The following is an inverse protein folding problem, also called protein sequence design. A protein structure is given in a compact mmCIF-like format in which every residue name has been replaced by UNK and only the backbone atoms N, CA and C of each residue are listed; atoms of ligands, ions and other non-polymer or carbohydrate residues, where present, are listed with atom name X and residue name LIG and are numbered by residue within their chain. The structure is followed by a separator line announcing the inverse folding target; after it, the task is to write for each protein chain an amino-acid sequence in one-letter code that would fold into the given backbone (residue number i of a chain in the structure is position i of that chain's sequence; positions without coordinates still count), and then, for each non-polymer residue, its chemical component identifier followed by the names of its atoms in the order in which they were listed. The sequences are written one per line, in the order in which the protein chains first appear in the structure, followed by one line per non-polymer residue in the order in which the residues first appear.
data_IF_571284298489
#
_entry.id   IF_571284298489
#
_cell.length_a   1.000
_cell.length_b   1.000
_cell.length_c   1.000
_cell.angle_alpha   90.00
_cell.angle_beta   90.00
_cell.angle_gamma   90.00
#
_symmetry.space_group_name_H-M   'P 1'
#
loop_
_entity.id
_entity.type
_entity.pdbx_description
1 polymer ?
#
# COMPACT_ATOMS: atom_id res chain seq x y z
N UNK A 1 -27.23 -23.87 29.40
CA UNK A 1 -27.07 -22.07 28.10
C UNK A 1 -28.02 -21.90 27.72
N UNK A 2 -28.08 -20.47 28.38
CA UNK A 2 -29.42 -19.38 27.65
C UNK A 2 -28.58 -17.80 27.15
N UNK A 3 -29.05 -17.55 26.14
CA UNK A 3 -28.26 -16.78 25.24
C UNK A 3 -29.86 -15.74 24.52
N UNK A 4 -29.26 -14.24 24.96
CA UNK A 4 -30.34 -13.09 24.78
C UNK A 4 -30.39 -12.61 24.37
N UNK A 5 -31.25 -11.65 23.29
CA UNK A 5 -30.79 -10.22 22.90
C UNK A 5 -31.55 -9.54 23.13
N UNK A 6 -31.82 -8.39 24.12
CA UNK A 6 -32.84 -7.20 23.99
C UNK A 6 -32.11 -6.18 23.55
N UNK A 7 -33.12 -5.36 22.36
CA UNK A 7 -32.79 -4.00 21.99
C UNK A 7 -32.74 -3.54 23.01
N UNK A 8 -31.88 -1.98 23.03
CA UNK A 8 -32.27 -0.61 23.77
C UNK A 8 -32.67 -0.11 23.25
N UNK A 9 -32.44 0.15 21.92
CA UNK A 9 -32.96 1.42 21.15
C UNK A 9 -32.98 0.44 19.69
N UNK A 10 -32.69 1.25 18.41
CA UNK A 10 -32.51 0.73 17.13
C UNK A 10 -31.24 0.50 16.50
N UNK A 11 -30.11 1.23 17.65
CA UNK A 11 -28.87 0.69 16.85
C UNK A 11 -27.97 0.23 17.95
N UNK A 12 -28.65 -0.27 19.13
CA UNK A 12 -28.06 -0.54 20.05
C UNK A 12 -29.02 -1.77 20.93
N UNK A 13 -28.35 -2.92 21.46
CA UNK A 13 -28.91 -4.23 22.42
C UNK A 13 -27.98 -4.36 23.35
N UNK A 14 -28.55 -5.19 24.33
CA UNK A 14 -27.75 -5.97 25.17
C UNK A 14 -27.85 -7.49 24.89
N UNK A 15 -26.94 -7.98 25.17
CA UNK A 15 -26.97 -9.56 24.60
C UNK A 15 -26.39 -10.10 26.06
N UNK A 16 -27.67 -11.19 27.06
CA UNK A 16 -27.02 -11.50 28.06
C UNK A 16 -26.80 -13.13 27.65
N UNK A 17 -25.34 -13.66 28.28
CA UNK A 17 -25.06 -14.95 28.35
C UNK A 17 -25.58 -15.99 29.80
N UNK A 18 -26.09 -16.78 30.18
CA UNK A 18 -26.16 -17.48 31.36
C UNK A 18 -26.04 -18.74 31.04
N UNK A 19 -24.86 -18.99 31.78
CA UNK A 19 -24.36 -20.66 31.87
C UNK A 19 -24.57 -21.04 33.27
N UNK A 20 -25.23 -22.68 33.30
CA UNK A 20 -25.51 -23.31 34.38
C UNK A 20 -24.26 -23.61 34.43
N UNK A 21 -23.84 -24.85 35.54
CA UNK A 21 -22.73 -25.34 35.59
C UNK A 21 -22.49 -26.45 34.94
N UNK A 22 -23.97 -27.39 34.29
CA UNK A 22 -24.30 -28.47 33.34
C UNK A 22 -23.82 -27.90 31.86
N UNK A 23 -23.77 -27.17 31.68
CA UNK A 23 -22.93 -26.42 30.31
C UNK A 23 -21.37 -26.62 30.26
N UNK A 24 -20.87 -26.43 31.33
CA UNK A 24 -19.19 -26.25 31.26
C UNK A 24 -18.18 -27.31 32.18
N UNK A 25 -18.93 -27.82 32.96
CA UNK A 25 -18.53 -29.04 34.03
C UNK A 25 -18.11 -29.98 33.09
N UNK A 26 -18.57 -30.61 32.12
CA UNK A 26 -17.94 -31.74 31.46
C UNK A 26 -16.39 -31.41 30.69
N UNK A 27 -16.60 -30.24 30.08
CA UNK A 27 -15.30 -29.44 29.60
C UNK A 27 -14.21 -29.15 30.06
N UNK A 28 -14.67 -28.75 31.70
CA UNK A 28 -13.23 -28.35 33.07
C UNK A 28 -12.93 -29.84 33.33
N UNK A 29 -13.74 -30.69 33.34
CA UNK A 29 -12.84 -32.29 33.88
C UNK A 29 -12.28 -32.63 32.86
N UNK A 30 -12.64 -32.48 32.03
CA UNK A 30 -11.85 -32.98 30.59
C UNK A 30 -10.57 -32.22 30.58
N UNK A 31 -11.07 -30.80 30.63
CA UNK A 31 -9.49 -29.96 30.56
C UNK A 31 -8.46 -29.89 32.04
N UNK A 32 -9.14 -30.54 33.11
CA UNK A 32 -8.08 -30.90 34.17
C UNK A 32 -7.46 -32.30 34.46
N UNK A 33 -7.95 -33.48 33.40
CA UNK A 33 -7.97 -34.44 32.88
C UNK A 33 -6.31 -34.32 32.26
N UNK A 34 -6.44 -33.73 31.12
CA UNK A 34 -5.53 -33.61 29.84
C UNK A 34 -4.33 -32.32 30.76
N UNK A 35 -4.84 -31.67 31.47
CA UNK A 35 -3.91 -30.63 32.27
C UNK A 35 -2.86 -31.59 33.03
N UNK A 36 -3.89 -32.43 33.95
CA UNK A 36 -3.27 -33.36 35.00
C UNK A 36 -1.88 -34.51 33.87
N UNK A 37 -2.51 -34.72 32.94
CA UNK A 37 -0.91 -36.09 32.16
C UNK A 37 0.04 -34.86 31.50
N UNK A 38 -0.26 -33.37 31.69
CA UNK A 38 0.94 -32.86 30.73
C UNK A 38 1.93 -32.04 31.60
N UNK A 39 1.18 -31.93 33.33
CA UNK A 39 1.35 -31.00 34.42
C UNK A 39 2.44 -31.73 35.01
N UNK A 40 3.99 -30.76 35.03
CA UNK A 40 5.42 -31.36 36.10
C UNK A 40 5.26 -30.83 37.38
N UNK A 41 4.57 -31.19 38.27
CA UNK A 41 4.58 -30.67 39.35
C UNK A 41 5.72 -31.38 40.78
N UNK A 42 6.58 -30.28 41.27
CA UNK A 42 7.46 -31.28 42.25
C UNK A 42 7.18 -32.05 42.79
N UNK A 43 8.07 -33.50 43.25
CA UNK A 43 7.44 -34.53 44.33
C UNK A 43 6.16 -35.49 43.10
N UNK A 44 5.99 -35.31 42.04
CA UNK A 44 4.99 -36.36 41.13
C UNK A 44 5.48 -36.54 40.24
N UNK A 45 5.20 -37.98 39.55
CA UNK A 45 5.63 -37.92 38.75
C UNK A 45 4.72 -37.71 37.40
N UNK A 46 5.06 -37.30 36.43
CA UNK A 46 4.18 -36.57 35.16
C UNK A 46 3.06 -37.98 34.97
N UNK A 47 1.80 -37.31 35.05
CA UNK A 47 0.17 -37.80 34.77
C UNK A 47 0.07 -38.52 36.21
N UNK A 48 0.54 -38.98 37.32
CA UNK A 48 0.32 -39.36 38.54
C UNK A 48 0.05 -38.46 39.61
N UNK A 49 0.01 -37.09 39.21
CA UNK A 49 -0.80 -35.93 40.50
C UNK A 49 -2.22 -36.42 40.68
N UNK A 50 -2.14 -36.77 42.23
CA UNK A 50 -3.75 -36.46 42.76
C UNK A 50 -4.86 -35.35 41.73
N UNK A 51 -5.87 -35.69 41.18
CA UNK A 51 -7.01 -34.75 40.89
C UNK A 51 -7.14 -33.31 41.68
N UNK A 52 -7.27 -33.67 43.22
CA UNK A 52 -8.15 -33.15 44.01
C UNK A 52 -6.64 -32.30 44.24
N UNK A 53 -5.27 -32.43 44.11
CA UNK A 53 -4.34 -31.29 43.99
C UNK A 53 -4.05 -30.49 42.72
N UNK A 54 -4.38 -31.52 41.63
CA UNK A 54 -4.78 -30.33 40.23
C UNK A 54 -5.79 -29.57 40.58
N UNK A 55 -7.19 -29.71 40.93
CA UNK A 55 -8.33 -28.94 40.69
C UNK A 55 -8.14 -28.09 41.82
N UNK A 56 -7.48 -28.28 43.57
CA UNK A 56 -6.70 -26.84 44.05
C UNK A 56 -5.60 -26.28 43.36
N UNK A 57 -5.00 -26.44 42.64
CA UNK A 57 -4.07 -25.55 42.03
C UNK A 57 -4.39 -24.76 40.76
N UNK A 58 -5.19 -25.32 39.92
CA UNK A 58 -5.05 -24.71 38.52
C UNK A 58 -7.07 -25.00 38.22
N UNK A 59 -8.03 -24.93 38.90
CA UNK A 59 -8.98 -26.20 38.75
C UNK A 59 -9.49 -24.13 38.12
N UNK A 60 -9.26 -23.15 39.57
CA UNK A 60 -10.12 -21.70 39.14
C UNK A 60 -9.66 -21.47 37.34
N UNK A 61 -8.54 -21.12 37.04
CA UNK A 61 -8.03 -21.16 35.76
C UNK A 61 -8.35 -21.74 34.76
N UNK A 62 -8.64 -23.02 34.86
CA UNK A 62 -9.13 -24.00 34.09
C UNK A 62 -10.57 -23.96 33.78
N UNK A 63 -10.97 -23.41 34.73
CA UNK A 63 -13.01 -23.05 34.88
C UNK A 63 -12.82 -21.88 33.99
N UNK A 64 -12.08 -20.59 34.32
CA UNK A 64 -12.51 -19.83 33.94
C UNK A 64 -11.97 -19.70 32.17
N UNK A 65 -11.10 -20.27 31.89
CA UNK A 65 -10.42 -20.18 30.68
C UNK A 65 -11.33 -21.07 29.63
N UNK A 66 -12.29 -22.34 29.98
CA UNK A 66 -13.64 -23.42 29.59
C UNK A 66 -14.77 -22.58 29.50
N UNK A 67 -14.72 -21.15 30.66
CA UNK A 67 -15.86 -20.49 30.56
C UNK A 67 -16.09 -19.59 29.31
N UNK A 68 -14.62 -18.97 29.20
CA UNK A 68 -14.30 -17.85 28.30
C UNK A 68 -14.40 -18.14 27.31
N UNK A 69 -14.20 -19.64 26.77
CA UNK A 69 -14.15 -20.14 25.31
C UNK A 69 -15.81 -20.52 24.99
N UNK A 70 -16.44 -20.93 26.21
CA UNK A 70 -17.87 -21.27 25.94
C UNK A 70 -18.53 -19.78 25.63
N UNK A 71 -17.85 -19.12 25.93
CA UNK A 71 -18.93 -17.80 26.20
C UNK A 71 -18.59 -17.10 24.53
N UNK A 72 -17.19 -16.80 24.22
CA UNK A 72 -16.91 -16.82 23.06
C UNK A 72 -17.90 -17.26 22.12
N UNK A 73 -17.69 -18.84 22.07
CA UNK A 73 -18.56 -19.79 21.38
C UNK A 73 -19.88 -19.73 20.94
N UNK A 74 -20.71 -19.19 21.96
CA UNK A 74 -22.09 -18.99 22.48
C UNK A 74 -22.73 -17.42 21.46
N UNK A 75 -21.50 -16.69 21.83
CA UNK A 75 -21.90 -15.51 21.55
C UNK A 75 -21.60 -15.20 20.01
N UNK A 76 -20.58 -15.48 19.69
CA UNK A 76 -20.89 -15.65 18.33
C UNK A 76 -21.75 -16.65 17.45
N UNK A 77 -21.68 -18.30 17.99
CA UNK A 77 -23.10 -18.58 17.49
C UNK A 77 -24.25 -18.07 17.04
N UNK A 78 -25.15 -17.12 18.59
CA UNK A 78 -26.04 -16.45 18.18
C UNK A 78 -26.36 -15.35 17.21
N UNK A 79 -25.09 -14.64 17.67
CA UNK A 79 -25.00 -13.63 16.23
C UNK A 79 -25.69 -14.05 15.05
N UNK A 80 -24.58 -15.36 14.64
CA UNK A 80 -24.76 -16.36 13.49
C UNK A 80 -25.93 -16.62 13.38
N UNK A 81 -26.66 -17.00 13.88
CA UNK A 81 -27.66 -18.07 13.68
C UNK A 81 -28.98 -17.12 13.68
N UNK A 82 -28.93 -15.84 14.34
CA UNK A 82 -30.11 -15.03 14.58
C UNK A 82 -29.91 -14.22 13.35
N UNK A 83 -28.87 -14.32 12.57
CA UNK A 83 -28.26 -13.06 11.28
C UNK A 83 -27.95 -11.72 12.26
N UNK A 84 -27.84 -11.54 13.32
CA UNK A 84 -27.65 -10.14 13.79
C UNK A 84 -26.64 -9.17 13.03
N UNK A 85 -27.21 -7.98 12.66
CA UNK A 85 -25.92 -7.05 11.65
C UNK A 85 -24.97 -6.22 12.97
N UNK A 86 -23.84 -6.71 13.18
CA UNK A 86 -23.32 -5.51 14.00
C UNK A 86 -22.39 -4.97 13.43
N UNK A 87 -22.20 -4.07 14.73
CA UNK A 87 -20.75 -3.09 14.06
C UNK A 87 -19.86 -3.29 15.18
N UNK A 88 -18.57 -3.94 14.59
CA UNK A 88 -17.78 -4.35 15.17
C UNK A 88 -18.05 -5.68 16.83
N UNK A 89 -16.83 -5.62 17.37
CA UNK A 89 -17.10 -6.74 18.43
C UNK A 89 -17.88 -6.43 19.63
N UNK A 90 -18.59 -7.03 20.28
CA UNK A 90 -19.12 -6.93 21.74
C UNK A 90 -18.91 -6.90 22.80
N UNK A 91 -18.71 -6.11 23.43
CA UNK A 91 -18.19 -5.46 24.29
C UNK A 91 -18.52 -5.57 25.69
N UNK A 92 -18.15 -6.05 26.74
CA UNK A 92 -18.85 -6.61 28.25
C UNK A 92 -19.23 -5.12 28.81
N UNK A 93 -20.70 -5.01 29.29
CA UNK A 93 -21.25 -4.12 29.67
C UNK A 93 -20.76 -3.76 31.05
N UNK A 94 -20.34 -2.41 31.01
CA UNK A 94 -19.32 -2.01 32.14
C UNK A 94 -20.27 -1.74 33.44
N UNK A 95 -21.84 -1.42 33.33
CA UNK A 95 -22.87 -0.20 34.50
C UNK A 95 -23.71 -1.76 34.81
N UNK A 96 -23.97 -2.50 34.14
CA UNK A 96 -24.89 -4.23 34.61
C UNK A 96 -24.32 -4.89 35.02
N UNK A 97 -22.70 -5.33 34.69
CA UNK A 97 -22.06 -6.41 34.68
C UNK A 97 -22.42 -6.71 36.02
N UNK A 98 -22.49 -7.65 36.81
CA UNK A 98 -22.01 -7.99 38.44
C UNK A 98 -20.41 -8.53 38.11
N UNK A 99 -19.81 -8.25 39.51
CA UNK A 99 -18.68 -9.36 39.59
C UNK A 99 -18.74 -10.71 39.98
N UNK A 100 -17.93 -11.37 38.80
CA UNK A 100 -17.70 -12.93 38.33
C UNK A 100 -16.86 -13.42 39.48
N UNK A 101 -17.46 -14.23 40.51
CA UNK A 101 -16.34 -15.32 41.31
C UNK A 101 -16.66 -16.48 41.19
N UNK A 102 -15.29 -17.08 40.85
CA UNK A 102 -14.95 -18.32 40.07
C UNK A 102 -14.94 -19.25 41.07
N UNK A 103 -14.77 -18.83 42.30
CA UNK A 103 -14.27 -19.59 43.52
C UNK A 103 -15.64 -19.57 44.08
N UNK A 104 -16.67 -19.08 44.36
CA UNK A 104 -17.66 -19.29 44.74
C UNK A 104 -19.40 -19.34 44.11
N UNK A 105 -18.92 -18.91 43.10
CA UNK A 105 -20.16 -18.65 41.95
C UNK A 105 -20.21 -20.31 40.93
N UNK A 106 -21.36 -20.81 40.95
CA UNK A 106 -21.47 -21.83 39.64
C UNK A 106 -22.58 -22.04 38.58
N UNK A 107 -23.24 -20.52 38.90
CA UNK A 107 -23.94 -19.96 37.72
C UNK A 107 -23.67 -18.71 37.41
N UNK A 108 -22.98 -18.35 36.30
CA UNK A 108 -22.64 -16.96 35.68
C UNK A 108 -23.26 -16.49 34.70
N UNK A 109 -23.54 -15.18 34.57
CA UNK A 109 -24.47 -14.29 33.75
C UNK A 109 -23.57 -12.89 33.18
N UNK A 110 -23.28 -12.57 31.73
CA UNK A 110 -22.61 -12.02 30.98
C UNK A 110 -22.93 -11.22 30.26
N UNK A 111 -22.54 -10.23 30.38
CA UNK A 111 -23.55 -8.89 29.55
C UNK A 111 -22.54 -8.24 28.86
N UNK A 112 -23.38 -8.30 27.49
CA UNK A 112 -22.48 -7.85 25.92
C UNK A 112 -22.93 -6.36 25.65
N UNK A 113 -22.43 -5.02 25.84
CA UNK A 113 -23.35 -4.33 24.56
C UNK A 113 -22.62 -4.54 23.21
N UNK A 114 -24.18 -4.33 22.49
CA UNK A 114 -24.12 -4.76 21.20
C UNK A 114 -24.06 -3.53 20.28
N UNK A 115 -23.44 -3.16 19.34
CA UNK A 115 -23.68 -2.10 18.25
C UNK A 115 -24.23 -2.64 17.15
N UNK A 116 -25.47 -2.54 17.01
CA UNK A 116 -26.40 -2.53 15.20
C UNK A 116 -26.13 -1.48 14.53
N UNK A 117 -25.71 -2.47 13.55
CA UNK A 117 -26.00 -1.48 11.99
C UNK A 117 -27.24 -1.24 12.06
N UNK A 118 -27.26 0.49 11.49
CA UNK A 118 -28.52 0.84 11.36
C UNK A 118 -29.13 0.39 9.92
N UNK A 119 -30.80 0.74 10.12
CA UNK A 119 -31.06 0.20 9.04
C UNK A 119 -31.60 1.09 8.03
N UNK A 120 -31.25 0.72 6.70
CA UNK A 120 -31.43 1.90 5.09
C UNK A 120 -31.52 0.73 4.34
N UNK A 121 -31.95 1.70 3.04
CA UNK A 121 -31.41 1.12 1.69
C UNK A 121 -30.84 1.88 0.73
N UNK A 122 -29.73 1.19 -0.01
CA UNK A 122 -28.94 1.58 -0.85
C UNK A 122 -29.08 1.46 -2.09
N UNK A 123 -30.23 2.12 -2.97
CA UNK A 123 -29.96 1.90 -4.67
C UNK A 123 -29.46 2.24 -5.58
N UNK A 124 -29.04 2.00 -6.33
CA UNK A 124 -29.02 2.91 -8.10
C UNK A 124 -30.13 2.69 -8.59
N UNK A 125 -30.53 3.69 -9.42
CA UNK A 125 -31.44 3.84 -10.47
C UNK A 125 -31.21 4.00 -11.92
N UNK A 126 -31.65 3.76 -12.99
CA UNK A 126 -31.37 4.55 -14.19
C UNK A 126 -31.17 5.55 -14.53
N UNK A 127 -31.66 6.53 -13.72
CA UNK A 127 -31.77 7.88 -13.54
C UNK A 127 -31.29 8.51 -12.94
N UNK A 128 -30.46 8.17 -11.64
CA UNK A 128 -29.00 8.40 -11.40
C UNK A 128 -28.39 8.59 -12.52
N UNK A 129 -27.68 10.12 -12.05
CA UNK A 129 -26.78 10.54 -13.23
C UNK A 129 -25.21 10.65 -12.45
N UNK A 130 -24.66 9.98 -13.66
CA UNK A 130 -22.91 10.14 -12.98
C UNK A 130 -21.91 10.01 -14.01
N UNK A 131 -20.95 11.01 -13.93
CA UNK A 131 -20.14 11.57 -14.60
C UNK A 131 -19.32 10.06 -14.60
N UNK A 132 -18.55 10.47 -16.04
CA UNK A 132 -18.12 9.25 -16.44
C UNK A 132 -16.81 9.99 -17.06
N UNK A 133 -15.48 9.75 -17.30
CA UNK A 133 -14.90 10.21 -17.47
C UNK A 133 -13.74 9.52 -18.62
N UNK A 134 -13.66 10.13 -19.65
CA UNK A 134 -12.81 9.68 -20.68
C UNK A 134 -12.03 10.67 -20.85
N UNK A 135 -10.66 10.01 -20.83
CA UNK A 135 -9.09 10.74 -20.74
C UNK A 135 -8.65 10.65 -22.09
N UNK A 136 -8.48 11.93 -22.49
CA UNK A 136 -7.37 11.80 -23.91
C UNK A 136 -5.87 11.20 -24.06
N UNK A 137 -5.76 10.26 -24.66
CA UNK A 137 -4.21 10.06 -25.21
C UNK A 137 -3.48 10.87 -25.77
N UNK A 138 -2.96 11.73 -25.44
CA UNK A 138 -2.11 13.05 -26.88
C UNK A 138 -1.21 11.70 -27.38
N UNK A 139 -0.78 12.58 -28.41
CA UNK A 139 0.31 12.04 -29.14
C UNK A 139 1.96 12.12 -28.36
N UNK A 140 1.90 13.28 -27.37
CA UNK A 140 2.87 13.67 -26.55
C UNK A 140 3.24 12.75 -25.56
N UNK A 141 1.89 12.45 -24.82
CA UNK A 141 2.17 11.04 -24.13
C UNK A 141 2.80 9.89 -24.71
N UNK A 142 2.41 9.54 -25.69
CA UNK A 142 3.27 8.21 -26.55
C UNK A 142 4.48 8.95 -27.09
N UNK A 143 4.80 9.79 -27.23
CA UNK A 143 6.31 10.40 -27.74
C UNK A 143 6.93 10.59 -26.67
N UNK A 144 6.56 10.95 -25.08
CA UNK A 144 7.26 10.77 -23.91
C UNK A 144 7.51 8.87 -23.49
N UNK A 145 6.71 8.32 -23.84
CA UNK A 145 6.60 6.82 -23.32
C UNK A 145 7.91 6.24 -23.99
N UNK A 146 7.46 6.72 -25.50
CA UNK A 146 8.41 6.00 -26.69
C UNK A 146 9.73 6.40 -26.38
N UNK A 147 9.93 7.60 -25.92
CA UNK A 147 11.98 8.09 -25.43
C UNK A 147 11.79 7.86 -24.24
N UNK A 148 11.29 7.35 -23.38
CA UNK A 148 11.28 6.41 -21.92
C UNK A 148 11.90 4.93 -22.43
N UNK A 149 11.24 4.78 -22.80
CA UNK A 149 11.92 2.73 -23.47
C UNK A 149 12.87 2.87 -24.60
N UNK A 150 13.42 4.40 -25.17
CA UNK A 150 14.46 3.99 -26.07
C UNK A 150 15.76 4.54 -25.03
N UNK A 151 15.07 5.28 -24.41
CA UNK A 151 16.98 5.84 -23.42
C UNK A 151 16.67 4.48 -22.44
N UNK A 152 15.91 3.88 -22.21
CA UNK A 152 16.15 2.75 -21.08
C UNK A 152 16.97 1.70 -21.56
N UNK A 153 17.18 1.92 -23.52
CA UNK A 153 17.85 1.38 -23.88
C UNK A 153 18.94 1.45 -24.42
N UNK A 154 19.40 2.50 -24.25
CA UNK A 154 20.70 3.29 -24.32
C UNK A 154 22.29 3.16 -23.97
N UNK A 155 23.05 3.04 -24.65
CA UNK A 155 23.82 2.94 -24.60
C UNK A 155 25.37 3.92 -24.11
N UNK A 156 26.24 3.77 -23.28
CA UNK A 156 27.57 4.87 -23.68
C UNK A 156 28.68 4.73 -24.81
N UNK A 157 28.57 5.58 -25.67
CA UNK A 157 29.81 5.16 -26.56
C UNK A 157 30.63 6.25 -26.60
N UNK A 158 31.80 5.80 -26.23
CA UNK A 158 33.34 6.97 -26.79
C UNK A 158 33.14 7.81 -27.64
N UNK A 159 33.18 9.00 -27.55
CA UNK A 159 33.47 9.99 -28.52
C UNK A 159 34.84 10.83 -28.44
N UNK A 160 35.32 11.67 -29.78
CA UNK A 160 36.19 12.47 -29.50
C UNK A 160 35.79 14.22 -29.07
N UNK A 161 34.81 14.41 -29.30
CA UNK A 161 34.40 16.06 -29.10
C UNK A 161 33.92 15.59 -27.95
N UNK A 162 33.78 16.83 -26.95
CA UNK A 162 32.46 16.91 -25.35
C UNK A 162 31.00 17.99 -26.31
N UNK A 163 30.18 17.30 -25.99
CA UNK A 163 28.25 18.01 -26.38
C UNK A 163 27.59 18.13 -25.09
N UNK A 164 26.77 18.93 -24.60
CA UNK A 164 26.28 18.98 -23.74
C UNK A 164 25.90 17.50 -23.27
N UNK A 165 25.86 17.59 -21.82
CA UNK A 165 25.30 16.23 -21.33
C UNK A 165 26.59 15.11 -21.30
N UNK A 166 27.44 14.80 -22.16
CA UNK A 166 28.22 13.81 -22.19
C UNK A 166 29.12 14.33 -20.75
N UNK A 167 29.77 12.99 -20.55
CA UNK A 167 30.49 11.92 -19.14
C UNK A 167 32.19 12.16 -19.56
N UNK A 168 32.90 13.38 -18.80
CA UNK A 168 33.91 13.29 -19.09
C UNK A 168 34.38 12.18 -17.80
N UNK A 169 35.86 11.76 -18.49
CA UNK A 169 36.87 11.24 -17.37
C UNK A 169 37.77 11.02 -17.96
N UNK A 170 38.43 11.47 -16.85
CA UNK A 170 40.48 11.89 -17.01
C UNK A 170 41.02 11.99 -15.15
N UNK A 171 42.49 12.88 -15.79
CA UNK A 171 43.46 12.82 -14.69
C UNK A 171 43.15 14.82 -13.51
N UNK A 172 42.03 14.63 -13.02
CA UNK A 172 42.19 15.87 -12.42
C UNK A 172 43.51 16.24 -10.87
N UNK A 173 44.15 17.26 -11.04
CA UNK A 173 45.05 17.86 -10.21
C UNK A 173 44.98 18.74 -9.62
N UNK A 174 45.22 19.33 -8.53
CA UNK A 174 44.88 20.63 -8.07
C UNK A 174 46.54 21.60 -8.56
N UNK A 175 45.93 22.77 -8.63
CA UNK A 175 47.37 23.55 -8.56
C UNK A 175 47.28 24.70 -7.84
N UNK A 176 48.62 25.17 -7.88
CA UNK A 176 49.27 25.89 -7.25
C UNK A 176 48.84 27.27 -7.85
N UNK A 177 49.45 28.82 -6.80
CA UNK A 177 48.74 29.93 -7.24
C UNK A 177 49.70 30.46 -8.58
N UNK A 178 50.60 29.74 -8.98
CA UNK A 178 51.45 29.91 -10.31
C UNK A 178 50.68 28.87 -11.25
N UNK A 179 50.05 27.83 -11.42
CA UNK A 179 49.45 27.39 -12.40
C UNK A 179 49.69 26.17 -12.71
N UNK A 180 50.58 25.85 -11.86
CA UNK A 180 51.34 24.58 -11.69
C UNK A 180 50.50 23.19 -10.71
N UNK A 181 51.26 21.79 -11.40
CA UNK A 181 50.51 20.71 -10.14
C UNK A 181 50.97 21.10 -8.55
N UNK A 182 50.26 21.55 -7.86
CA UNK A 182 50.62 21.62 -6.92
C UNK A 182 51.50 20.47 -5.97
N UNK A 183 52.51 20.35 -5.72
CA UNK A 183 53.39 19.27 -4.25
C UNK A 183 52.05 19.00 -3.48
N UNK A 184 52.32 17.52 -2.93
CA UNK A 184 51.59 17.35 -2.36
C UNK A 184 49.87 17.44 -2.34
N UNK A 185 49.18 18.13 -3.37
CA UNK A 185 48.32 18.09 -3.69
C UNK A 185 47.46 17.13 -4.49
N UNK A 186 45.61 17.42 -4.27
CA UNK A 186 44.89 16.35 -4.54
C UNK A 186 44.79 15.96 -6.18
N UNK A 187 45.31 14.30 -6.32
CA UNK A 187 45.15 14.17 -7.79
C UNK A 187 43.84 13.05 -7.63
N UNK A 188 43.07 12.94 -8.81
CA UNK A 188 42.41 12.22 -8.65
C UNK A 188 42.05 11.45 -10.12
N UNK A 189 43.53 10.21 -10.25
CA UNK A 189 42.93 9.04 -11.63
C UNK A 189 41.77 8.82 -11.94
N UNK A 190 41.16 8.91 -13.05
CA UNK A 190 39.62 8.44 -13.62
C UNK A 190 38.51 9.49 -12.73
N UNK A 191 38.97 11.07 -12.55
CA UNK A 191 37.77 11.45 -11.80
C UNK A 191 36.93 11.65 -13.65
N UNK A 192 35.45 11.58 -12.90
CA UNK A 192 34.64 11.32 -13.67
C UNK A 192 33.21 12.61 -13.71
N UNK A 193 33.07 13.76 -14.32
CA UNK A 193 31.94 14.47 -13.93
C UNK A 193 31.20 14.79 -15.35
N UNK A 194 30.32 15.74 -15.18
CA UNK A 194 29.30 15.70 -15.92
C UNK A 194 29.04 16.96 -16.41
N UNK A 195 30.02 18.30 -17.16
CA UNK A 195 29.55 19.88 -16.84
C UNK A 195 28.50 20.39 -16.80
N UNK A 196 27.88 19.48 -17.85
CA UNK A 196 26.12 20.22 -17.54
C UNK A 196 25.65 20.02 -16.61
N UNK A 197 26.06 19.55 -15.70
CA UNK A 197 25.48 19.24 -13.94
C UNK A 197 26.58 20.70 -13.22
N UNK A 198 27.23 21.26 -13.59
CA UNK A 198 27.73 23.01 -13.26
C UNK A 198 27.02 23.90 -13.10
N UNK A 199 26.87 24.26 -11.84
CA UNK A 199 26.38 25.66 -12.09
C UNK A 199 26.52 26.83 -12.60
N UNK A 200 28.14 26.95 -12.64
CA UNK A 200 27.99 28.52 -12.82
C UNK A 200 28.80 28.12 -14.00
N UNK A 201 28.26 29.06 -15.26
CA UNK A 201 28.33 29.54 -16.55
C UNK A 201 29.66 29.33 -16.71
N UNK A 202 30.66 30.02 -17.00
CA UNK A 202 31.51 30.57 -16.75
C UNK A 202 32.37 29.25 -16.76
N UNK A 203 32.32 28.30 -15.53
CA UNK A 203 32.89 27.12 -15.84
C UNK A 203 32.59 26.23 -16.71
N UNK A 204 31.87 26.21 -16.51
CA UNK A 204 30.81 25.07 -17.95
C UNK A 204 31.32 25.22 -19.45
N UNK A 205 31.51 26.76 -19.31
CA UNK A 205 32.24 27.07 -20.91
C UNK A 205 33.73 26.66 -21.32
N UNK A 206 34.35 26.53 -20.07
CA UNK A 206 35.78 26.03 -20.42
C UNK A 206 35.60 24.43 -21.07
N UNK A 207 34.44 23.98 -20.59
CA UNK A 207 34.33 22.53 -21.35
C UNK A 207 33.77 22.70 -22.70
N UNK A 208 33.04 23.54 -22.95
CA UNK A 208 32.14 23.43 -24.52
C UNK A 208 32.76 23.00 -25.64
N UNK A 209 33.91 23.00 -25.85
CA UNK A 209 34.63 22.21 -26.88
C UNK A 209 35.97 21.25 -26.73
N UNK A 210 35.77 20.58 -25.18
CA UNK A 210 36.57 19.97 -25.04
C UNK A 210 37.11 18.40 -25.82
N UNK A 211 37.55 18.11 -26.21
CA UNK A 211 38.16 17.25 -26.87
C UNK A 211 38.94 16.17 -26.17
N UNK A 212 39.56 15.30 -26.66
CA UNK A 212 40.15 14.06 -25.53
C UNK A 212 41.93 14.01 -25.84
N UNK A 213 42.56 14.09 -24.90
CA UNK A 213 43.68 14.92 -24.64
C UNK A 213 43.90 16.27 -24.42
N UNK A 214 43.14 17.16 -24.11
CA UNK A 214 43.10 18.51 -23.72
C UNK A 214 42.86 18.46 -22.48
N UNK A 215 43.67 19.71 -21.91
CA UNK A 215 43.97 19.87 -20.77
C UNK A 215 43.14 21.75 -20.30
N UNK A 216 42.25 21.03 -19.35
CA UNK A 216 41.37 22.00 -19.35
C UNK A 216 41.61 22.89 -17.53
N UNK A 217 41.81 23.85 -17.51
CA UNK A 217 41.83 24.60 -15.91
C UNK A 217 40.30 25.09 -15.44
N UNK A 218 40.25 24.53 -14.43
CA UNK A 218 38.57 25.42 -13.96
C UNK A 218 38.55 25.44 -12.35
N UNK A 219 37.74 25.73 -11.43
CA UNK A 219 37.77 25.93 -10.18
C UNK A 219 36.16 24.91 -9.68
N UNK A 220 36.79 24.00 -9.21
CA UNK A 220 35.60 22.93 -8.46
C UNK A 220 34.60 23.79 -7.76
N UNK A 221 35.16 24.41 -6.66
CA UNK A 221 34.16 25.00 -5.60
C UNK A 221 33.59 26.32 -6.32
N UNK A 222 33.93 26.75 -7.59
CA UNK A 222 32.85 27.89 -8.51
C UNK A 222 32.14 26.62 -9.09
N UNK A 223 32.47 25.87 -9.88
CA UNK A 223 31.93 25.25 -10.63
C UNK A 223 30.34 24.46 -9.93
N UNK A 224 30.49 24.46 -8.43
CA UNK A 224 29.34 23.14 -8.01
C UNK A 224 28.69 24.68 -6.81
N UNK A 225 29.05 25.85 -6.86
CA UNK A 225 28.93 26.63 -5.84
C UNK A 225 29.15 26.10 -4.64
N UNK A 226 30.36 25.84 -4.40
CA UNK A 226 30.73 25.08 -2.96
C UNK A 226 29.93 24.41 -2.67
N UNK A 227 29.14 23.35 -3.43
CA UNK A 227 28.33 22.17 -2.48
C UNK A 227 29.21 20.95 -2.35
N UNK A 228 29.40 20.94 -1.08
CA UNK A 228 30.57 19.69 -0.52
C UNK A 228 30.38 18.53 -0.45
N UNK A 229 29.01 18.06 -1.32
CA UNK A 229 28.72 16.39 -1.68
C UNK A 229 29.45 16.42 -2.88
N UNK A 230 29.20 17.68 -4.33
CA UNK A 230 29.62 17.04 -5.38
C UNK A 230 30.95 16.89 -5.35
N UNK A 231 31.48 17.85 -4.28
CA UNK A 231 33.23 18.22 -4.83
C UNK A 231 34.26 17.32 -3.95
N UNK A 232 33.80 16.51 -2.91
CA UNK A 232 33.65 15.18 -2.04
C UNK A 232 33.71 14.17 -2.71
N UNK A 233 32.46 14.11 -3.94
CA UNK A 233 32.62 12.73 -5.03
C UNK A 233 34.03 12.93 -6.22
N UNK A 234 33.93 14.93 -6.12
CA UNK A 234 35.07 14.76 -7.80
C UNK A 234 36.31 14.62 -6.78
N UNK A 235 36.56 15.15 -6.20
CA UNK A 235 38.19 15.44 -5.42
C UNK A 235 38.33 14.22 -4.94
N UNK A 236 37.69 12.65 -4.39
CA UNK A 236 37.72 12.07 -3.40
C UNK A 236 38.29 12.45 -1.94
N UNK A 237 37.88 13.17 -1.77
CA UNK A 237 37.95 13.64 -0.03
C UNK A 237 36.92 13.82 0.55
N UNK A 238 36.94 13.80 2.03
CA UNK A 238 36.01 14.18 2.78
C UNK A 238 35.21 15.71 2.67
N UNK A 239 34.37 15.45 2.95
CA UNK A 239 33.26 16.86 2.44
C UNK A 239 33.79 18.22 3.24
N UNK A 240 34.62 17.72 4.54
CA UNK A 240 34.84 19.34 5.56
C UNK A 240 36.05 19.27 4.51
N UNK A 241 37.07 18.37 4.21
CA UNK A 241 37.88 19.32 3.48
C UNK A 241 37.73 19.60 2.04
N UNK A 242 36.85 19.01 1.24
CA UNK A 242 36.39 19.33 0.23
C UNK A 242 35.67 21.05 0.36
N UNK A 243 34.85 20.96 1.33
CA UNK A 243 34.14 22.50 1.72
C UNK A 243 35.22 23.37 1.47
N UNK A 244 36.75 23.02 2.01
CA UNK A 244 37.49 24.49 2.03
C UNK A 244 38.37 24.32 0.55
N UNK A 245 38.03 23.49 -0.11
CA UNK A 245 39.13 23.63 -1.17
C UNK A 245 38.91 24.57 -2.11
N UNK A 246 39.31 25.50 -2.38
CA UNK A 246 38.91 26.46 -2.95
C UNK A 246 39.97 26.75 -4.34
N UNK A 247 40.94 25.99 -4.81
CA UNK A 247 42.00 25.81 -5.73
C UNK A 247 41.84 25.83 -7.18
N UNK A 248 41.98 25.93 -7.68
CA UNK A 248 41.91 25.60 -9.12
C UNK A 248 42.64 24.56 -9.46
N UNK A 249 42.26 23.56 -10.31
CA UNK A 249 42.07 22.13 -10.67
C UNK A 249 42.79 21.91 -12.69
N UNK A 250 43.92 21.17 -12.61
CA UNK A 250 43.37 21.22 -14.25
C UNK A 250 42.86 19.51 -14.22
N UNK A 251 42.39 19.64 -15.30
CA UNK A 251 41.74 18.34 -15.70
C UNK A 251 41.69 17.99 -17.21
N UNK A 252 42.63 16.62 -17.45
CA UNK A 252 42.90 16.48 -18.17
C UNK A 252 42.13 15.36 -18.85
N UNK A 253 41.27 15.48 -20.20
CA UNK A 253 40.65 14.79 -20.57
C UNK A 253 40.89 13.07 -20.97
N UNK A 254 40.76 12.41 -20.77
CA UNK A 254 40.85 10.90 -21.00
C UNK A 254 40.44 10.01 -22.17
N UNK A 255 38.74 10.34 -21.52
CA UNK A 255 37.64 9.69 -22.44
C UNK A 255 36.65 10.85 -22.04
N UNK A 256 35.61 10.74 -23.36
CA UNK A 256 34.46 11.23 -23.57
C UNK A 256 33.36 10.33 -23.46
N UNK A 257 32.06 10.25 -22.78
CA UNK A 257 31.15 9.01 -23.20
C UNK A 257 29.89 9.82 -23.44
N UNK A 258 29.11 9.47 -24.77
CA UNK A 258 27.88 10.42 -24.99
C UNK A 258 26.84 9.05 -24.81
N UNK A 259 25.96 9.80 -23.63
CA UNK A 259 24.49 8.51 -23.48
C UNK A 259 24.19 8.76 -25.28
N UNK A 260 24.03 7.41 -25.78
CA UNK A 260 23.11 7.60 -27.11
C UNK A 260 21.84 6.63 -26.67
N UNK A 261 20.71 7.34 -26.95
CA UNK A 261 18.93 6.74 -27.01
C UNK A 261 19.12 5.79 -27.77
N UNK A 262 18.59 4.40 -27.69
CA UNK A 262 18.78 2.93 -28.28
C UNK A 262 17.55 3.74 -29.74
N UNK A 263 17.91 2.87 -31.00
CA UNK A 263 17.01 3.39 -32.31
C UNK A 263 15.85 2.52 -31.62
N UNK A 264 14.46 2.94 -32.15
CA UNK A 264 13.54 1.74 -32.47
C UNK A 264 13.43 1.13 -33.38
N UNK A 265 13.66 -0.47 -32.83
CA UNK A 265 14.14 -1.06 -33.76
C UNK A 265 13.62 -2.62 -33.18
N UNK A 266 13.50 -4.02 -33.44
CA UNK A 266 12.66 -4.52 -33.26
C UNK A 266 13.38 -5.31 -32.42
N UNK A 267 14.29 -5.66 -32.00
CA UNK A 267 14.92 -5.35 -30.40
C UNK A 267 14.36 -4.71 -29.14
N UNK A 268 13.97 -3.41 -29.22
CA UNK A 268 12.97 -3.10 -28.50
C UNK A 268 11.57 -3.24 -28.55
N UNK A 269 11.30 -3.79 -29.82
CA UNK A 269 9.61 -3.68 -29.66
C UNK A 269 9.58 -5.65 -29.23
N UNK A 270 10.23 -6.09 -29.32
CA UNK A 270 10.71 -7.99 -28.67
C UNK A 270 10.62 -7.52 -27.27
N UNK A 271 11.56 -6.58 -26.87
CA UNK A 271 11.64 -6.26 -25.12
C UNK A 271 10.31 -5.97 -24.45
N UNK A 272 9.70 -5.12 -25.17
CA UNK A 272 8.84 -4.55 -24.58
C UNK A 272 7.57 -4.80 -24.54
N UNK A 273 7.16 -5.50 -25.41
CA UNK A 273 5.86 -6.67 -26.23
C UNK A 273 5.74 -7.73 -26.14
N UNK A 274 6.99 -8.26 -26.41
CA UNK A 274 6.98 -9.77 -26.45
C UNK A 274 7.74 -10.01 -27.91
N UNK A 275 7.91 -11.10 -28.07
CA UNK A 275 8.74 -11.29 -29.65
C UNK A 275 7.95 -11.47 -30.70
N UNK A 276 8.11 -10.78 -31.46
CA UNK A 276 6.93 -10.60 -32.99
C UNK A 276 5.67 -10.29 -32.86
N UNK A 277 5.20 -10.07 -31.68
CA UNK A 277 4.25 -9.33 -31.11
C UNK A 277 3.62 -7.45 -32.24
N UNK A 278 4.80 -7.11 -32.00
CA UNK A 278 4.86 -5.90 -33.17
C UNK A 278 5.92 -5.66 -34.20
N UNK A 279 5.83 -5.02 -34.99
CA UNK A 279 7.01 -5.40 -36.30
C UNK A 279 7.32 -3.89 -36.96
N UNK A 280 6.50 -3.01 -36.41
CA UNK A 280 6.85 -1.58 -37.11
C UNK A 280 6.43 -0.69 -35.97
N UNK A 281 7.20 0.54 -36.96
CA UNK A 281 7.18 2.06 -35.49
C UNK A 281 5.57 2.45 -35.36
N UNK A 282 4.97 2.19 -35.88
CA UNK A 282 3.22 2.29 -36.18
C UNK A 282 2.51 1.52 -35.51
N UNK A 283 3.10 0.20 -35.78
CA UNK A 283 2.59 -0.83 -34.35
C UNK A 283 2.46 -0.31 -32.87
N UNK A 284 4.30 -0.07 -33.08
CA UNK A 284 4.63 0.02 -31.50
C UNK A 284 3.75 1.34 -31.00
N UNK A 285 3.78 2.22 -31.57
CA UNK A 285 2.99 3.66 -31.27
C UNK A 285 1.37 2.84 -30.56
N UNK A 286 1.22 2.59 -31.81
CA UNK A 286 -0.36 2.11 -31.68
C UNK A 286 -0.33 1.77 -29.90
N UNK A 287 0.37 0.15 -29.95
CA UNK A 287 0.08 -0.08 -28.73
C UNK A 287 0.85 0.17 -27.66
N UNK A 288 1.39 1.45 -27.78
CA UNK A 288 1.73 1.95 -26.44
C UNK A 288 0.56 2.88 -26.06
N UNK A 289 -0.57 3.54 -27.01
CA UNK A 289 -1.10 4.43 -27.00
C UNK A 289 -2.31 3.74 -26.32
N UNK A 290 -2.89 1.97 -26.63
CA UNK A 290 -3.48 1.38 -25.96
C UNK A 290 -3.29 1.24 -24.57
N UNK A 291 -1.99 0.91 -24.31
CA UNK A 291 -1.28 0.98 -22.89
C UNK A 291 -2.06 2.19 -22.02
N UNK A 292 -1.57 3.47 -22.71
CA UNK A 292 -1.86 4.46 -21.39
C UNK A 292 -3.23 4.33 -21.74
N UNK A 293 -3.75 4.05 -22.22
CA UNK A 293 -5.51 4.37 -22.43
C UNK A 293 -6.29 3.58 -21.74
N UNK A 294 -5.92 1.85 -21.90
CA UNK A 294 -5.97 1.42 -20.68
C UNK A 294 -5.81 1.80 -19.24
N UNK A 295 -4.49 2.41 -18.96
CA UNK A 295 -4.31 2.80 -17.90
C UNK A 295 -5.10 3.72 -17.38
N UNK A 296 -5.85 4.43 -17.88
CA UNK A 296 -6.53 5.30 -18.34
C UNK A 296 -8.07 5.08 -17.54
N UNK A 297 -8.62 4.15 -18.24
CA UNK A 297 -10.11 3.50 -17.99
C UNK A 297 -9.95 2.76 -16.22
N UNK A 298 -9.19 2.65 -15.60
CA UNK A 298 -8.83 2.27 -14.32
C UNK A 298 -9.23 3.51 -13.33
N UNK A 299 -8.32 4.59 -13.74
CA UNK A 299 -8.36 5.77 -13.09
C UNK A 299 -9.67 6.76 -13.67
N UNK A 300 -10.66 6.26 -14.59
CA UNK A 300 -11.83 6.45 -14.74
C UNK A 300 -12.60 6.07 -13.70
N UNK A 301 -12.83 4.72 -13.78
CA UNK A 301 -13.64 3.73 -12.78
C UNK A 301 -13.54 4.25 -11.99
N UNK A 302 -12.28 4.18 -11.46
CA UNK A 302 -11.96 4.66 -9.45
C UNK A 302 -12.36 5.61 -9.33
N UNK A 303 -12.55 7.29 -10.48
CA UNK A 303 -12.90 8.21 -10.23
C UNK A 303 -15.07 7.98 -10.27
N UNK A 304 -15.47 7.32 -11.15
CA UNK A 304 -16.78 7.00 -11.26
C UNK A 304 -17.33 6.36 -9.83
N UNK A 305 -16.17 5.18 -9.44
CA UNK A 305 -17.03 5.01 -7.94
C UNK A 305 -16.91 5.76 -6.85
N UNK A 306 -15.90 7.16 -6.45
CA UNK A 306 -15.95 8.36 -5.74
C UNK A 306 -16.94 9.37 -5.98
N UNK A 307 -17.43 9.10 -7.39
CA UNK A 307 -18.94 9.99 -7.78
C UNK A 307 -20.34 9.22 -7.24
N UNK A 308 -20.32 8.04 -7.21
CA UNK A 308 -21.08 7.24 -6.88
C UNK A 308 -21.05 7.27 -5.02
N UNK A 309 -20.19 7.24 -4.76
CA UNK A 309 -19.89 6.73 -3.51
C UNK A 309 -20.57 8.42 -2.61
N UNK A 310 -20.48 9.74 -3.52
CA UNK A 310 -21.05 10.79 -3.30
C UNK A 310 -22.41 10.95 -3.56
N UNK A 311 -22.68 10.25 -4.79
CA UNK A 311 -24.29 10.16 -4.77
C UNK A 311 -25.03 9.62 -3.58
N UNK A 312 -24.35 8.46 -3.35
CA UNK A 312 -25.17 7.44 -2.80
C UNK A 312 -25.22 7.86 -0.79
N UNK A 313 -23.66 8.89 -0.62
CA UNK A 313 -23.78 8.84 0.53
C UNK A 313 -24.85 9.96 0.92
N UNK A 314 -24.89 11.28 -0.43
CA UNK A 314 -25.96 11.97 -0.08
C UNK A 314 -27.49 11.50 -0.23
N UNK A 315 -27.74 10.22 -1.13
CA UNK A 315 -28.90 9.83 -1.14
C UNK A 315 -29.90 9.08 0.12
N UNK A 316 -28.23 8.37 0.93
CA UNK A 316 -28.74 7.75 2.31
C UNK A 316 -28.62 8.73 3.25
N UNK A 317 -28.80 9.94 3.30
CA UNK A 317 -28.28 10.68 4.07
C UNK A 317 -27.48 10.38 6.12
N UNK A 318 -27.88 10.79 6.57
CA UNK A 318 -27.28 11.00 7.84
C UNK A 318 -27.73 9.55 8.40
N UNK A 319 -27.05 8.48 8.63
CA UNK A 319 -27.42 7.04 9.63
C UNK A 319 -27.25 7.22 10.77
N UNK A 320 -28.22 6.96 11.60
CA UNK A 320 -27.87 6.77 13.35
C UNK A 320 -27.40 5.73 13.64
N UNK A 321 -25.91 6.20 14.70
CA UNK A 321 -25.49 5.05 15.22
C UNK A 321 -25.33 4.92 17.19
N UNK A 322 -24.95 4.26 17.77
CA UNK A 322 -24.72 3.79 18.81
C UNK A 322 -23.29 4.96 18.98
N UNK A 323 -23.31 6.03 19.05
CA UNK A 323 -21.38 6.66 18.95
C UNK A 323 -20.81 6.52 20.35
N UNK A 324 -21.64 6.42 21.61
CA UNK A 324 -20.72 6.33 22.60
C UNK A 324 -20.25 4.93 22.64
N UNK A 325 -21.01 3.72 22.27
CA UNK A 325 -20.03 2.55 21.76
C UNK A 325 -19.18 2.02 20.89
N UNK A 326 -19.26 3.19 19.61
CA UNK A 326 -18.74 2.87 18.40
C UNK A 326 -17.26 3.77 19.10
N UNK A 327 -17.23 4.77 19.72
CA UNK A 327 -15.80 5.36 20.43
C UNK A 327 -15.52 4.23 21.27
N UNK A 328 -15.97 3.84 22.08
CA UNK A 328 -15.18 2.99 22.75
C UNK A 328 -14.54 1.86 22.22
N UNK A 329 -15.33 1.30 21.13
CA UNK A 329 -14.71 0.40 20.13
C UNK A 329 -13.13 1.01 19.79
N UNK A 330 -13.41 1.82 19.45
CA UNK A 330 -12.37 2.46 18.58
C UNK A 330 -11.06 3.12 19.94
N UNK A 331 -11.95 3.23 20.67
CA UNK A 331 -10.51 3.59 21.44
C UNK A 331 -9.46 2.08 21.95
N UNK A 332 -10.45 0.61 22.19
CA UNK A 332 -9.88 -0.50 22.64
C UNK A 332 -9.03 -0.81 21.42
N UNK A 333 -9.44 -0.97 19.80
CA UNK A 333 -8.49 -0.76 18.86
C UNK A 333 -7.53 -0.18 18.86
N UNK A 334 -7.64 0.76 19.29
CA UNK A 334 -6.45 1.97 19.32
C UNK A 334 -5.77 2.56 20.60
N UNK A 335 -5.23 1.60 21.47
CA UNK A 335 -4.59 1.67 22.65
C UNK A 335 -2.77 2.27 23.00
N UNK A 336 -2.52 2.56 21.79
CA UNK A 336 -1.66 3.21 21.54
C UNK A 336 -2.00 4.92 21.62
N UNK A 337 -2.67 4.82 21.13
CA UNK A 337 -3.72 6.40 20.72
C UNK A 337 -4.05 7.20 21.80
N UNK A 338 -4.13 8.57 21.91
CA UNK A 338 -4.56 8.86 22.88
C UNK A 338 -6.06 9.85 22.84
N UNK A 339 -7.08 9.89 23.94
CA UNK A 339 -8.42 9.95 23.87
C UNK A 339 -8.80 11.01 22.06
N UNK A 340 -8.27 12.00 22.07
CA UNK A 340 -8.02 13.16 21.46
C UNK A 340 -8.17 12.53 19.93
N UNK A 341 -6.92 11.63 19.47
CA UNK A 341 -7.16 10.81 18.61
C UNK A 341 -8.66 10.21 18.26
N UNK A 342 -9.85 9.71 19.05
CA UNK A 342 -10.72 9.09 18.52
C UNK A 342 -11.63 10.16 18.34
N UNK A 343 -11.60 11.36 19.31
CA UNK A 343 -12.74 12.61 18.99
C UNK A 343 -12.41 13.50 17.46
N UNK A 344 -10.87 13.32 17.69
CA UNK A 344 -10.79 13.99 15.75
C UNK A 344 -10.83 13.10 14.62
N UNK A 345 -11.43 11.27 15.25
CA UNK A 345 -10.96 11.28 13.82
C UNK A 345 -12.60 10.31 13.61
N UNK A 346 -13.26 10.60 14.44
CA UNK A 346 -14.38 9.95 15.03
C UNK A 346 -15.50 10.15 13.69
N UNK A 347 -15.74 11.39 13.24
CA UNK A 347 -16.53 11.47 12.12
C UNK A 347 -15.77 11.11 10.93
N UNK A 348 -14.91 11.12 10.51
CA UNK A 348 -14.14 10.24 9.43
C UNK A 348 -14.38 8.82 9.43
N UNK A 349 -14.59 8.48 10.31
CA UNK A 349 -14.65 7.07 10.83
C UNK A 349 -16.34 6.48 10.47
N UNK A 350 -17.06 6.94 10.87
CA UNK A 350 -18.34 6.84 10.44
C UNK A 350 -18.73 7.08 9.28
N UNK A 351 -18.14 7.77 8.74
CA UNK A 351 -18.33 8.19 7.14
C UNK A 351 -18.19 7.13 5.97
N UNK A 352 -16.50 6.37 6.75
CA UNK A 352 -15.88 5.54 5.95
C UNK A 352 -16.79 4.23 6.09
N UNK A 353 -17.72 4.20 7.86
CA UNK A 353 -18.38 3.08 8.17
C UNK A 353 -19.55 3.11 7.37
N UNK A 354 -20.34 4.30 6.80
CA UNK A 354 -21.62 4.18 6.24
C UNK A 354 -21.44 4.24 5.04
N UNK A 355 -20.08 4.46 4.49
CA UNK A 355 -19.47 3.94 2.91
C UNK A 355 -19.35 2.28 2.91
N UNK A 356 -18.98 1.74 3.73
CA UNK A 356 -18.78 0.89 4.23
C UNK A 356 -20.11 -0.36 3.96
N UNK A 357 -21.02 0.18 4.56
CA UNK A 357 -22.37 -0.22 4.85
C UNK A 357 -23.37 -0.59 3.53
N UNK A 358 -23.41 0.93 2.91
CA UNK A 358 -23.47 0.93 1.40
C UNK A 358 -23.13 0.06 0.64
N UNK A 359 -22.05 -0.29 0.01
CA UNK A 359 -21.09 -0.97 -0.73
C UNK A 359 -21.27 -2.47 -0.32
N UNK A 360 -21.47 -2.68 1.00
CA UNK A 360 -22.17 -4.31 1.38
C UNK A 360 -23.36 -4.51 0.32
N UNK A 361 -24.14 -3.63 0.74
CA UNK A 361 -25.83 -3.56 0.28
C UNK A 361 -25.66 -3.90 -1.21
N UNK A 362 -24.90 -3.24 -2.23
CA UNK A 362 -24.46 -2.84 -3.22
C UNK A 362 -23.88 -4.35 -3.68
N UNK A 363 -22.99 -4.63 -3.22
CA UNK A 363 -21.96 -5.91 -3.25
C UNK A 363 -23.33 -6.92 -3.34
N UNK A 364 -24.29 -6.96 -2.52
CA UNK A 364 -25.31 -8.16 -1.89
C UNK A 364 -26.33 -7.78 -3.35
N UNK A 365 -26.57 -6.80 -3.60
CA UNK A 365 -27.66 -6.78 -4.36
C UNK A 365 -27.52 -6.87 -5.99
N UNK A 366 -26.28 -7.23 -5.74
CA UNK A 366 -25.50 -7.07 -7.84
C UNK A 366 -24.87 -8.71 -7.41
N UNK A 367 -24.72 -10.04 -6.43
CA UNK A 367 -24.49 -10.70 -6.44
C UNK A 367 -22.91 -10.89 -6.73
N UNK A 368 -22.47 -10.44 -6.23
CA UNK A 368 -20.61 -9.82 -6.11
C UNK A 368 -20.16 -11.00 -5.48
N UNK A 369 -19.29 -11.59 -6.06
CA UNK A 369 -18.47 -13.01 -5.40
C UNK A 369 -17.35 -13.02 -5.81
N UNK A 370 -16.02 -13.39 -4.83
CA UNK A 370 -14.53 -13.26 -5.05
C UNK A 370 -14.21 -14.27 -5.42
N UNK A 371 -13.85 -15.16 -6.26
CA UNK A 371 -13.52 -16.18 -6.57
C UNK A 371 -11.72 -16.30 -6.28
N UNK A 372 -11.46 -17.28 -6.12
CA UNK A 372 -9.69 -17.33 -5.99
C UNK A 372 -8.98 -17.01 -7.06
N UNK A 373 -9.42 -17.29 -8.21
CA UNK A 373 -9.03 -16.88 -9.67
C UNK A 373 -9.42 -15.43 -9.78
N UNK A 374 -10.15 -14.51 -9.75
CA UNK A 374 -9.97 -13.46 -9.29
C UNK A 374 -8.96 -12.65 -8.46
N UNK A 375 -8.77 -12.96 -7.22
CA UNK A 375 -7.87 -12.41 -6.65
C UNK A 375 -6.74 -12.85 -7.11
N UNK A 376 -6.16 -14.15 -7.81
CA UNK A 376 -4.88 -14.47 -8.33
C UNK A 376 -4.49 -13.53 -9.47
N UNK A 377 -5.67 -13.53 -10.31
CA UNK A 377 -5.54 -12.69 -11.82
C UNK A 377 -5.35 -10.95 -11.12
N UNK A 378 -5.96 -10.47 -10.07
CA UNK A 378 -5.60 -8.88 -9.47
C UNK A 378 -4.46 -8.94 -9.30
N UNK A 379 -3.90 -9.85 -8.22
CA UNK A 379 -2.39 -10.00 -8.07
C UNK A 379 -1.39 -10.16 -8.97
N UNK A 380 -1.52 -10.85 -10.29
CA UNK A 380 -1.22 -11.00 -11.55
C UNK A 380 -0.98 -9.60 -12.41
N UNK A 381 -2.22 -9.06 -11.82
CA UNK A 381 -2.13 -7.26 -12.70
C UNK A 381 -1.28 -6.30 -11.91
N UNK A 382 -1.82 -6.68 -10.51
CA UNK A 382 -0.66 -5.64 -9.19
C UNK A 382 0.64 -5.74 -9.96
N UNK A 383 1.10 -7.44 -10.51
CA UNK A 383 2.77 -7.26 -10.30
C UNK A 383 2.66 -6.82 -11.56
N UNK A 384 2.21 -7.06 -12.93
CA UNK A 384 2.00 -6.35 -14.16
C UNK A 384 2.80 -5.13 -14.04
N UNK A 385 1.53 -4.24 -13.28
CA UNK A 385 1.14 -3.08 -12.77
C UNK A 385 3.01 -2.45 -12.46
N UNK A 386 3.36 -3.40 -11.72
CA UNK A 386 4.43 -2.78 -10.40
C UNK A 386 5.51 -2.81 -11.81
N UNK A 387 6.01 -3.99 -12.57
CA UNK A 387 6.87 -4.18 -13.73
C UNK A 387 6.85 -3.42 -14.54
N UNK A 388 5.64 -2.83 -15.07
CA UNK A 388 5.48 -1.73 -16.05
C UNK A 388 5.95 -0.72 -15.12
N UNK A 389 5.91 -0.24 -14.29
CA UNK A 389 6.52 1.09 -13.78
C UNK A 389 8.22 1.18 -13.94
N UNK A 390 9.26 0.09 -14.09
CA UNK A 390 10.41 -0.65 -14.42
C UNK A 390 10.42 -0.76 -15.98
N UNK A 391 9.31 -0.62 -16.76
CA UNK A 391 9.49 -0.41 -18.26
C UNK A 391 9.38 -1.95 -18.76
N UNK A 392 9.05 -2.81 -17.91
CA UNK A 392 9.15 -4.25 -18.71
C UNK A 392 7.34 -4.76 -18.44
N UNK A 393 7.13 -4.24 -19.99
CA UNK A 393 5.40 -4.51 -19.92
C UNK A 393 4.98 -5.98 -20.60
N UNK A 394 6.43 -6.39 -21.36
CA UNK A 394 6.10 -8.17 -21.58
C UNK A 394 7.27 -8.82 -19.90
N UNK A 395 6.45 -9.29 -18.83
CA UNK A 395 6.91 -9.96 -18.40
C UNK A 395 6.34 -11.60 -18.43
N UNK A 396 7.22 -12.87 -18.39
CA UNK A 396 6.71 -13.86 -18.51
C UNK A 396 5.72 -14.48 -17.73
N UNK A 397 4.71 -15.24 -17.80
CA UNK A 397 3.48 -15.85 -17.05
C UNK A 397 4.21 -16.22 -15.61
N UNK A 398 4.85 -17.01 -16.18
CA UNK A 398 5.95 -17.97 -14.14
C UNK A 398 5.95 -16.69 -13.59
N UNK A 399 6.42 -15.63 -14.25
CA UNK A 399 7.17 -14.82 -12.96
C UNK A 399 6.34 -14.01 -12.64
N UNK A 400 5.14 -13.58 -13.24
CA UNK A 400 3.83 -13.02 -12.65
C UNK A 400 3.24 -13.95 -11.95
N UNK A 401 3.40 -15.16 -11.84
CA UNK A 401 2.53 -16.58 -10.87
C UNK A 401 3.32 -16.50 -9.70
N UNK A 402 4.69 -16.59 -9.68
CA UNK A 402 5.49 -16.55 -8.70
C UNK A 402 5.69 -15.53 -7.74
N UNK A 403 5.48 -14.28 -8.52
CA UNK A 403 5.47 -13.13 -7.65
C UNK A 403 3.50 -12.57 -7.04
N UNK A 404 2.68 -13.00 -7.73
CA UNK A 404 1.20 -13.42 -7.10
C UNK A 404 1.02 -14.48 -6.02
N UNK A 405 1.68 -15.40 -6.37
CA UNK A 405 1.81 -16.67 -5.46
C UNK A 405 2.45 -16.06 -3.67
N UNK A 406 3.53 -15.55 -3.92
CA UNK A 406 4.44 -15.12 -2.61
C UNK A 406 3.30 -13.34 -2.49
N UNK A 407 2.63 -12.53 -3.02
CA UNK A 407 1.75 -11.44 -2.53
C UNK A 407 0.61 -12.09 -1.82
N UNK A 408 0.15 -13.67 -2.01
CA UNK A 408 -0.80 -14.44 -1.31
C UNK A 408 -0.45 -15.23 0.01
N UNK A 409 1.09 -15.00 0.25
CA UNK A 409 1.06 -15.10 1.75
C UNK A 409 0.65 -14.52 2.53
N UNK A 410 0.47 -13.39 2.35
CA UNK A 410 0.42 -12.43 3.29
C UNK A 410 -0.93 -11.78 3.48
N UNK A 411 -1.20 -12.01 4.41
CA UNK A 411 -3.18 -11.53 4.66
C UNK A 411 -3.36 -10.68 5.02
N UNK A 412 -2.20 -9.11 5.14
CA UNK A 412 -2.81 -7.78 4.56
C UNK A 412 -3.02 -7.07 2.91
N UNK A 413 -2.33 -8.12 2.24
CA UNK A 413 -2.24 -8.15 0.93
C UNK A 413 -3.32 -9.15 0.35
N UNK A 414 -3.48 -10.26 0.92
CA UNK A 414 -5.05 -10.69 0.17
C UNK A 414 -6.53 -9.66 0.71
N UNK A 415 -6.37 -9.12 1.67
CA UNK A 415 -7.48 -8.31 2.31
C UNK A 415 -7.22 -6.93 0.84
N UNK A 416 -6.19 -6.18 0.50
CA UNK A 416 -6.12 -5.42 -0.46
C UNK A 416 -6.67 -6.06 -1.51
N UNK A 417 -6.14 -7.11 -2.31
CA UNK A 417 -6.67 -7.57 -3.50
C UNK A 417 -7.63 -8.02 -3.38
N UNK A 418 -8.50 -8.35 -2.37
CA UNK A 418 -10.11 -8.83 -2.31
C UNK A 418 -11.23 -7.33 -2.16
N UNK A 419 -10.89 -6.50 -1.44
CA UNK A 419 -11.23 -5.22 -1.74
C UNK A 419 -11.17 -4.59 -3.09
N UNK A 420 -9.93 -4.69 -3.75
CA UNK A 420 -9.81 -3.94 -5.09
C UNK A 420 -10.77 -5.18 -6.05
N UNK A 421 -10.90 -6.17 -5.97
CA UNK A 421 -11.91 -7.17 -7.17
C UNK A 421 -13.04 -6.89 -6.77
N UNK A 422 -13.08 -7.11 -5.58
CA UNK A 422 -15.05 -5.80 -5.57
C UNK A 422 -15.16 -4.68 -5.78
N UNK A 423 -14.67 -3.59 -5.64
CA UNK A 423 -14.03 -2.27 -6.35
C UNK A 423 -14.68 -2.61 -7.89
N UNK A 424 -13.90 -3.47 -8.30
CA UNK A 424 -13.58 -3.62 -9.87
C UNK A 424 -15.17 -3.96 -10.69
N UNK A 425 -15.62 -5.40 -9.65
CA UNK A 425 -16.92 -5.76 -10.08
C UNK A 425 -18.04 -5.02 -9.68
N UNK A 426 -17.70 -4.25 -8.61
CA UNK A 426 -18.87 -3.31 -8.34
C UNK A 426 -18.87 -2.17 -9.48
N UNK A 427 -18.09 -1.70 -9.83
CA UNK A 427 -17.83 -0.76 -10.76
C UNK A 427 -18.44 -0.88 -12.08
N UNK A 428 -17.90 -2.24 -12.62
CA UNK A 428 -18.78 -2.82 -13.95
C UNK A 428 -20.16 -2.74 -13.83
N UNK A 429 -20.32 -3.40 -12.52
CA UNK A 429 -22.04 -3.65 -12.86
C UNK A 429 -22.97 -2.53 -12.45
N UNK A 430 -22.25 -1.61 -11.61
CA UNK A 430 -23.17 0.00 -11.42
C UNK A 430 -23.12 0.96 -12.65
N UNK A 431 -22.02 0.62 -13.83
CA UNK A 431 -21.99 1.52 -14.79
C UNK A 431 -23.13 1.23 -15.50
N UNK A 432 -23.78 -0.06 -15.79
CA UNK A 432 -24.77 -0.68 -16.44
C UNK A 432 -26.01 -0.40 -15.39
N UNK A 433 -26.30 0.11 -14.65
CA UNK A 433 -26.94 0.36 -13.70
C UNK A 433 -27.67 2.25 -13.78
N UNK A 434 -26.69 3.15 -13.80
CA UNK A 434 -26.67 4.51 -13.60
C UNK A 434 -26.64 4.85 -15.16
N UNK A 435 -27.28 6.30 -14.92
CA UNK A 435 -27.16 6.84 -16.59
C UNK A 435 -25.68 7.69 -16.63
N UNK A 436 -24.60 7.10 -17.36
CA UNK A 436 -23.39 7.61 -17.37
C UNK A 436 -23.35 8.85 -18.03
N UNK A 437 -23.00 10.04 -18.04
CA UNK A 437 -22.71 11.30 -18.48
C UNK A 437 -21.27 11.24 -18.73
N UNK A 438 -20.76 11.17 -20.12
CA UNK A 438 -19.77 10.56 -20.61
C UNK A 438 -18.99 11.96 -20.92
N UNK A 439 -17.79 12.59 -20.62
CA UNK A 439 -16.98 13.80 -20.44
C UNK A 439 -15.70 13.22 -20.75
N UNK A 440 -14.80 13.85 -21.81
CA UNK A 440 -14.03 13.96 -22.34
C UNK A 440 -12.90 14.92 -21.51
N UNK A 441 -11.99 14.72 -21.25
CA UNK A 441 -11.32 15.45 -19.90
C UNK A 441 -9.77 15.29 -20.69
N UNK A 442 -8.37 16.07 -20.31
CA UNK A 442 -7.47 15.92 -20.50
C UNK A 442 -6.86 15.78 -19.07
N UNK A 443 -5.56 14.49 -19.11
CA UNK A 443 -5.20 14.45 -18.02
C UNK A 443 -4.81 15.09 -16.78
N UNK A 444 -4.07 16.20 -17.12
CA UNK A 444 -3.87 17.52 -16.76
C UNK A 444 -5.13 17.86 -15.55
N UNK A 445 -6.29 17.85 -16.27
CA UNK A 445 -7.71 18.35 -15.83
C UNK A 445 -8.34 17.16 -14.99
N UNK A 446 -8.00 16.04 -15.24
CA UNK A 446 -8.71 14.66 -14.68
C UNK A 446 -8.11 14.84 -13.31
N UNK A 447 -6.48 15.04 -13.29
CA UNK A 447 -5.53 14.75 -11.95
C UNK A 447 -5.48 16.04 -11.01
N UNK A 448 -6.44 17.13 -11.27
CA UNK A 448 -6.72 18.48 -10.41
C UNK A 448 -8.56 17.90 -9.87
N UNK A 449 -8.96 17.19 -10.18
CA UNK A 449 -10.25 16.67 -9.67
C UNK A 449 -9.44 15.80 -8.11
N UNK A 450 -8.59 15.73 -8.26
CA UNK A 450 -8.29 14.86 -6.71
C UNK A 450 -7.24 15.56 -5.75
N UNK A 451 -7.08 16.62 -5.94
CA UNK A 451 -5.81 18.41 -5.35
C UNK A 451 -7.27 18.66 -4.30
#
# INVERSE_FOLDING_TARGET
MNVSLQNIDKVSALLTVKLEKADYQEKVDKSLKNFRQKAQIPGFRKGMVPMSLVKKMYGKSVLAEEVNKLLSDSVYKYIQDNKVNILGEPLPNEDKQKAIDFDTMEEFEFLFDIALAPEFKAEVAADDKVDYYTIDVTEEMVDNQVKAYTQRNGKYEKVDAYVDNDMLKGLLAELDAEGNTKEGGVQVEGAVMMPAYMKNDDQKAIFANAKVNDVLVFNPYTAWDGNAAELSSLLKVDKEAAAEMKSNFSFQVEEITRFVAGELNQEIFDQVFGEGVVKTEEEFRAKVKEVIANQFVADSDYKFLLDVRKMLMEKVGKLEFPDALLKRIMRLNNQDKDEKFVEDNYDKSIEELTWHLIKEQLVKANDIKVEQDDILNMAKETTRAQFAQYGMLSVPEEILDNYAKEMLKKKESIEGLVNRVVETKLASALKTQVTLENKNISAADFNKMFE
#
